data_IF_378718725632
#
_entry.id   IF_378718725632
#
_cell.length_a   1.000
_cell.length_b   1.000
_cell.length_c   1.000
_cell.angle_alpha   90.00
_cell.angle_beta   90.00
_cell.angle_gamma   90.00
#
_symmetry.space_group_name_H-M   'P 1'
#
loop_
_entity.id
_entity.type
_entity.pdbx_description
1 polymer ?
#
# COMPACT_ATOMS: atom_id res chain seq x y z
N UNK A 1 23.96 5.92 1.96
CA UNK A 1 23.62 4.67 1.17
C UNK A 1 22.66 5.49 0.18
N UNK A 2 23.24 5.20 -1.12
CA UNK A 2 22.97 5.45 -1.98
C UNK A 2 21.25 4.35 -2.23
N UNK A 3 20.48 4.97 -3.15
CA UNK A 3 19.58 4.26 -3.43
C UNK A 3 19.53 3.09 -3.79
N UNK A 4 19.55 1.71 -3.68
CA UNK A 4 19.51 0.94 -4.23
C UNK A 4 18.27 0.62 -5.38
N UNK A 5 18.12 1.41 -6.09
CA UNK A 5 17.13 1.54 -7.45
C UNK A 5 16.95 0.28 -7.74
N UNK A 6 16.27 -0.77 -7.30
CA UNK A 6 16.05 -2.51 -8.24
C UNK A 6 15.04 -1.40 -9.62
N UNK A 7 16.22 -1.41 -10.90
CA UNK A 7 15.21 -0.88 -12.43
C UNK A 7 14.20 -2.37 -12.75
N UNK A 8 14.39 -3.36 -12.49
CA UNK A 8 13.65 -4.63 -12.53
C UNK A 8 12.35 -4.47 -11.49
N UNK A 9 12.48 -4.24 -10.42
CA UNK A 9 11.08 -4.23 -9.64
C UNK A 9 10.22 -2.60 -10.06
N UNK A 10 10.64 -1.71 -10.50
CA UNK A 10 10.08 -0.52 -11.22
C UNK A 10 9.65 -1.09 -12.32
N UNK A 11 10.33 -1.76 -13.65
CA UNK A 11 9.74 -1.89 -14.29
C UNK A 11 8.46 -3.21 -14.07
N UNK A 12 8.52 -4.01 -12.96
CA UNK A 12 8.17 -5.05 -12.93
C UNK A 12 6.22 -4.28 -12.34
N UNK A 13 6.73 -3.22 -11.61
CA UNK A 13 5.87 -2.14 -11.26
C UNK A 13 4.87 -1.79 -12.03
N UNK A 14 5.16 -1.33 -13.40
CA UNK A 14 4.82 -0.63 -14.27
C UNK A 14 4.18 -1.57 -15.41
N UNK A 15 4.64 -2.50 -15.27
CA UNK A 15 3.95 -4.17 -16.26
C UNK A 15 2.31 -4.79 -15.32
N UNK A 16 2.51 -4.37 -14.52
CA UNK A 16 1.74 -4.70 -13.28
C UNK A 16 0.41 -4.37 -13.41
N UNK A 17 0.95 -2.75 -13.51
CA UNK A 17 -0.14 -1.52 -13.15
C UNK A 17 -0.92 -1.64 -14.85
N UNK A 18 -0.62 -1.60 -15.86
CA UNK A 18 -0.69 -1.78 -17.36
C UNK A 18 -2.14 -2.80 -17.66
N UNK A 19 -1.20 -4.00 -16.71
CA UNK A 19 -2.36 -5.18 -16.85
C UNK A 19 -3.42 -4.83 -15.44
N UNK A 20 -3.26 -3.83 -14.50
CA UNK A 20 -4.45 -3.79 -13.87
C UNK A 20 -5.35 -2.85 -14.51
N UNK A 21 -4.60 -1.71 -15.24
CA UNK A 21 -5.65 -0.79 -16.17
C UNK A 21 -6.51 -1.96 -17.17
N UNK A 22 -6.35 -2.97 -17.57
CA UNK A 22 -6.67 -3.96 -18.58
C UNK A 22 -7.64 -4.26 -18.36
N UNK A 23 -7.86 -4.97 -16.91
CA UNK A 23 -8.67 -5.72 -15.77
C UNK A 23 -9.76 -4.70 -15.67
N UNK A 24 -9.51 -3.53 -14.99
CA UNK A 24 -10.57 -2.48 -15.34
C UNK A 24 -11.48 -2.06 -16.15
N UNK A 25 -11.48 -2.43 -17.21
CA UNK A 25 -11.81 -2.66 -18.72
C UNK A 25 -12.26 -3.87 -18.49
N UNK A 26 -12.53 -4.43 -17.71
CA UNK A 26 -13.74 -5.53 -17.88
C UNK A 26 -13.12 -6.81 -18.70
N UNK A 27 -11.69 -7.38 -19.00
CA UNK A 27 -11.82 -8.06 -19.23
C UNK A 27 -11.08 -9.47 -18.56
N UNK A 28 -11.37 -9.85 -17.20
CA UNK A 28 -10.80 -11.15 -16.57
C UNK A 28 -11.57 -11.60 -15.61
N UNK A 29 -11.20 -12.82 -14.98
CA UNK A 29 -11.95 -13.24 -13.93
C UNK A 29 -11.11 -13.18 -12.60
N UNK A 30 -11.68 -13.37 -11.16
CA UNK A 30 -11.53 -13.27 -9.94
C UNK A 30 -10.28 -13.43 -9.82
N UNK A 31 -9.91 -14.43 -9.87
CA UNK A 31 -8.53 -15.35 -9.76
C UNK A 31 -7.55 -14.37 -10.31
N UNK A 32 -7.07 -14.06 -11.72
CA UNK A 32 -6.28 -13.52 -12.01
C UNK A 32 -6.01 -11.90 -11.51
N UNK A 33 -7.24 -11.72 -11.16
CA UNK A 33 -7.17 -10.27 -10.25
C UNK A 33 -6.63 -10.29 -8.84
N UNK A 34 -7.40 -11.29 -8.18
CA UNK A 34 -6.29 -11.57 -7.24
C UNK A 34 -4.78 -11.87 -6.79
N UNK A 35 -4.32 -12.67 -7.93
CA UNK A 35 -3.06 -12.88 -8.17
C UNK A 35 -1.85 -11.44 -8.71
N UNK A 36 -2.47 -10.95 -9.48
CA UNK A 36 -2.19 -9.54 -10.00
C UNK A 36 -1.71 -8.39 -8.51
N UNK A 37 -3.26 -8.73 -8.12
CA UNK A 37 -3.03 -7.80 -6.78
C UNK A 37 -2.03 -8.09 -5.76
N UNK A 38 -1.86 -9.65 -5.32
CA UNK A 38 -0.63 -9.93 -4.91
C UNK A 38 0.76 -9.80 -5.16
N UNK A 39 0.28 -9.75 -6.54
CA UNK A 39 2.01 -9.69 -7.57
C UNK A 39 2.32 -7.93 -6.92
N UNK A 40 1.55 -6.98 -7.15
CA UNK A 40 1.55 -5.75 -7.50
C UNK A 40 1.74 -5.21 -5.84
N UNK A 41 1.25 -5.74 -4.87
CA UNK A 41 1.72 -5.21 -3.48
C UNK A 41 2.78 -6.06 -3.02
N UNK A 42 3.70 -7.22 -3.17
CA UNK A 42 4.41 -7.60 -2.96
C UNK A 42 5.86 -6.83 -3.76
N UNK A 43 5.76 -5.97 -5.03
CA UNK A 43 6.51 -5.49 -5.63
C UNK A 43 6.54 -4.23 -4.73
N UNK A 44 5.15 -3.89 -4.55
CA UNK A 44 5.36 -2.43 -4.29
C UNK A 44 6.46 -2.67 -2.48
N UNK A 45 6.35 -3.84 -1.29
CA UNK A 45 6.52 -3.61 -0.45
C UNK A 45 8.02 -4.26 -0.45
N UNK A 46 8.98 -4.69 -1.56
CA UNK A 46 10.27 -4.94 -1.63
C UNK A 46 10.75 -3.53 -1.91
N UNK A 47 9.89 -2.88 -3.10
CA UNK A 47 10.37 -1.90 -3.38
C UNK A 47 11.02 -0.85 -2.44
N UNK A 48 9.84 -0.17 -1.25
CA UNK A 48 10.05 0.17 -0.31
C UNK A 48 11.13 0.09 0.76
N UNK A 49 10.95 -1.19 0.95
CA UNK A 49 11.90 -1.79 1.81
C UNK A 49 13.72 -1.87 0.76
N UNK A 50 14.13 -1.94 -0.21
CA UNK A 50 14.98 -1.36 -1.20
C UNK A 50 15.64 0.12 -0.87
N UNK A 51 14.58 1.16 -0.51
CA UNK A 51 14.89 2.56 -0.60
C UNK A 51 14.02 2.92 0.77
N UNK A 52 14.81 2.28 2.03
CA UNK A 52 13.94 3.78 3.14
C UNK A 52 14.39 4.57 3.23
N UNK A 53 13.14 5.41 4.13
CA UNK A 53 13.08 6.43 4.45
C UNK A 53 13.21 7.02 5.80
N UNK A 54 14.01 7.80 6.06
CA UNK A 54 13.79 7.90 7.65
C UNK A 54 13.12 10.16 7.71
N UNK A 55 12.20 10.24 8.75
CA UNK A 55 11.63 10.88 8.81
C UNK A 55 12.39 11.41 10.38
N UNK A 56 12.69 12.48 10.27
CA UNK A 56 13.25 12.88 11.92
C UNK A 56 12.15 13.35 12.22
N UNK A 57 11.99 13.10 13.99
CA UNK A 57 11.21 12.84 14.72
C UNK A 57 10.59 14.70 15.56
N UNK A 58 11.51 15.21 15.22
CA UNK A 58 11.74 16.45 15.60
C UNK A 58 10.42 17.57 14.98
N UNK A 59 10.38 17.08 13.61
CA UNK A 59 8.97 17.73 12.66
C UNK A 59 7.74 17.69 12.89
N UNK A 60 6.52 18.18 12.61
CA UNK A 60 5.21 18.45 12.69
C UNK A 60 5.25 17.30 12.00
N UNK A 61 4.19 16.81 12.63
CA UNK A 61 3.50 15.36 12.02
C UNK A 61 3.21 15.28 10.86
N UNK A 62 2.18 16.62 10.20
CA UNK A 62 1.90 16.68 9.20
C UNK A 62 3.03 16.97 8.20
N UNK A 63 3.92 17.88 8.72
CA UNK A 63 5.23 17.75 7.58
C UNK A 63 5.89 16.36 7.45
N UNK A 64 5.99 15.59 8.85
CA UNK A 64 6.60 14.05 8.13
C UNK A 64 5.71 13.28 7.44
N UNK A 65 4.13 13.84 7.37
CA UNK A 65 3.46 12.78 6.66
C UNK A 65 3.59 13.74 4.38
N UNK A 66 4.50 14.98 4.73
CA UNK A 66 4.19 15.46 3.45
C UNK A 66 5.40 15.18 3.06
N UNK A 67 6.63 14.94 3.77
CA UNK A 67 8.14 14.34 2.99
C UNK A 67 7.93 13.17 3.11
N UNK A 68 7.37 12.21 3.43
CA UNK A 68 6.97 11.04 3.09
C UNK A 68 6.26 10.87 1.65
N UNK A 69 5.17 11.61 1.71
CA UNK A 69 4.49 11.57 0.09
C UNK A 69 5.51 12.50 -1.03
N UNK A 70 6.13 13.21 -0.62
CA UNK A 70 7.34 13.57 -1.71
C UNK A 70 8.52 12.71 -1.96
N UNK A 71 8.67 11.84 -1.13
CA UNK A 71 9.77 10.41 -1.08
C UNK A 71 9.50 9.75 -2.17
N UNK A 72 8.02 9.09 -1.71
CA UNK A 72 7.25 8.08 -2.67
C UNK A 72 6.74 8.23 -3.99
N UNK A 73 6.20 9.52 -4.51
CA UNK A 73 6.15 10.75 -5.43
C UNK A 73 7.40 10.30 -6.81
N UNK A 74 8.48 10.40 -6.06
CA UNK A 74 9.40 10.48 -6.88
C UNK A 74 9.97 8.85 -6.95
N UNK A 75 9.64 7.84 -6.21
CA UNK A 75 9.88 6.36 -6.19
C UNK A 75 8.51 5.59 -6.93
N UNK A 76 7.04 6.14 -6.25
CA UNK A 76 6.26 5.25 -6.63
C UNK A 76 4.83 5.84 -6.91
N UNK A 77 4.42 6.29 -8.15
CA UNK A 77 3.18 6.78 -8.39
C UNK A 77 1.99 6.01 -8.20
N UNK A 78 2.11 5.07 -6.63
CA UNK A 78 0.47 4.41 -6.18
C UNK A 78 -0.73 5.05 -6.18
N UNK A 79 -1.45 4.99 -6.77
CA UNK A 79 -2.52 5.41 -6.44
C UNK A 79 -3.43 5.37 -4.87
N UNK A 80 -3.54 4.49 -4.44
CA UNK A 80 -3.91 3.69 -3.60
C UNK A 80 -2.66 4.25 -2.10
N UNK A 81 -1.60 4.10 -2.51
CA UNK A 81 -0.78 4.67 -1.12
C UNK A 81 -1.13 6.37 -1.29
N UNK A 82 -0.90 7.29 -2.39
CA UNK A 82 -1.43 8.74 -2.32
C UNK A 82 -2.66 8.82 -1.53
N UNK A 83 -3.48 8.13 -2.11
CA UNK A 83 -4.83 8.41 -1.68
C UNK A 83 -5.10 7.95 -0.10
N UNK A 84 -4.22 7.13 0.59
CA UNK A 84 -4.33 6.93 2.27
C UNK A 84 -3.16 8.12 2.50
N UNK A 85 -2.20 8.48 2.28
CA UNK A 85 -1.48 9.24 2.75
C UNK A 85 -2.29 10.86 2.60
N UNK A 86 -2.60 11.33 1.81
CA UNK A 86 -3.41 12.29 1.68
C UNK A 86 -4.52 12.50 2.92
N UNK A 87 -5.16 11.35 3.29
CA UNK A 87 -6.18 10.99 4.59
C UNK A 87 -5.30 11.49 5.85
N UNK A 88 -4.17 11.07 5.83
CA UNK A 88 -3.09 10.64 7.43
C UNK A 88 -3.07 12.05 7.32
N UNK A 89 -2.45 12.87 5.85
CA UNK A 89 -2.08 14.58 6.21
C UNK A 89 -3.39 15.33 6.82
N UNK A 90 -4.40 14.83 6.04
CA UNK A 90 -6.04 15.83 6.88
C UNK A 90 -6.61 15.46 7.76
N UNK A 91 -5.63 13.73 8.74
CA UNK A 91 -6.05 13.73 10.19
C UNK A 91 -4.89 14.97 10.92
N UNK A 92 -3.49 14.46 10.25
CA UNK A 92 -2.79 15.59 11.31
C UNK A 92 -3.01 16.90 10.95
N UNK A 93 -3.45 17.65 10.00
CA UNK A 93 -3.76 19.02 10.24
C UNK A 93 -4.61 19.05 10.99
N UNK A 94 -5.80 18.51 10.62
CA UNK A 94 -7.30 18.60 11.98
C UNK A 94 -6.90 18.67 12.97
N UNK A 95 -5.75 17.66 13.51
CA UNK A 95 -5.59 17.73 14.97
C UNK A 95 -4.58 18.73 15.52
N UNK A 96 -3.71 19.39 14.69
CA UNK A 96 -2.85 20.28 14.62
C UNK A 96 -3.62 21.36 15.18
N UNK A 97 -5.10 22.14 14.03
CA UNK A 97 -5.88 23.09 14.59
C UNK A 97 -7.03 22.37 15.19
N UNK A 98 -6.79 21.75 16.19
CA UNK A 98 -8.15 21.52 17.74
C UNK A 98 -9.29 20.49 17.24
N UNK A 99 -9.27 20.23 15.97
CA UNK A 99 -10.14 18.68 15.84
C UNK A 99 -9.69 17.49 16.14
N UNK A 100 -10.09 17.05 17.73
CA UNK A 100 -9.87 16.23 18.67
C UNK A 100 -10.82 14.92 18.40
N UNK A 101 -11.74 14.73 17.70
CA UNK A 101 -12.90 14.02 17.85
C UNK A 101 -12.30 12.72 16.91
N UNK A 102 -10.64 13.21 16.20
CA UNK A 102 -10.74 11.86 15.44
C UNK A 102 -9.20 11.74 15.65
N UNK A 103 -9.13 10.06 15.75
CA UNK A 103 -8.83 8.90 16.35
C UNK A 103 -6.80 8.82 15.43
N UNK A 104 -6.19 9.80 16.21
CA UNK A 104 -4.79 9.61 15.04
C UNK A 104 -4.44 8.19 15.51
N UNK A 105 -3.80 7.91 14.56
CA UNK A 105 -2.97 6.67 14.24
C UNK A 105 -1.52 6.90 15.02
N UNK A 106 -1.38 5.37 15.60
CA UNK A 106 -0.44 5.15 16.53
C UNK A 106 1.01 5.95 16.34
N UNK A 107 1.40 6.74 17.82
CA UNK A 107 1.99 6.68 17.97
C UNK A 107 3.51 6.92 17.21
N UNK A 108 4.43 7.36 16.13
CA UNK A 108 5.55 7.15 15.45
C UNK A 108 6.12 7.53 14.64
N UNK A 109 7.01 7.47 14.04
CA UNK A 109 7.94 8.04 12.66
C UNK A 109 6.20 7.53 11.73
N UNK A 110 6.35 8.74 10.81
CA UNK A 110 5.35 8.51 9.67
C UNK A 110 5.27 7.23 8.57
N UNK A 111 6.94 7.18 8.52
CA UNK A 111 6.99 6.22 7.48
C UNK A 111 6.91 4.81 8.15
N UNK A 112 6.92 4.40 9.19
CA UNK A 112 7.11 3.29 9.72
C UNK A 112 5.65 3.03 9.76
N UNK A 113 4.60 3.58 9.95
CA UNK A 113 3.45 3.77 10.12
C UNK A 113 2.72 3.46 8.45
N UNK A 114 3.25 4.24 7.81
CA UNK A 114 3.23 3.20 6.24
C UNK A 114 3.58 2.24 6.13
N UNK A 115 4.92 1.92 6.35
CA UNK A 115 5.13 0.46 6.41
C UNK A 115 4.36 -0.82 6.65
N UNK A 116 4.14 -0.20 7.97
CA UNK A 116 3.43 -1.40 8.71
C UNK A 116 1.73 -1.53 7.71
N UNK A 117 1.35 -0.28 7.45
CA UNK A 117 0.33 -0.13 6.10
C UNK A 117 0.33 -1.22 5.20
N UNK A 118 1.26 -0.77 4.42
CA UNK A 118 1.85 -1.75 3.73
C UNK A 118 1.97 -3.08 3.39
N UNK A 119 2.56 -3.57 4.54
CA UNK A 119 3.03 -5.04 5.01
C UNK A 119 1.34 -5.34 4.94
N UNK A 120 0.73 -4.71 5.84
CA UNK A 120 -0.73 -5.52 6.42
C UNK A 120 -1.55 -5.49 4.79
N UNK A 121 -1.58 -4.53 4.04
CA UNK A 121 -2.06 -4.68 2.88
C UNK A 121 -1.46 -6.02 1.91
N UNK A 122 -0.45 -6.00 1.73
CA UNK A 122 0.16 -7.31 1.14
C UNK A 122 -0.41 -8.75 1.71
N UNK A 123 -0.47 -8.81 3.10
CA UNK A 123 -1.01 -9.51 3.45
C UNK A 123 -2.36 -10.25 3.34
N UNK A 124 -3.20 -8.30 3.40
CA UNK A 124 -4.83 -9.07 2.73
C UNK A 124 -4.60 -9.47 1.26
N UNK A 125 -3.91 -9.01 0.46
CA UNK A 125 -3.86 -9.58 -0.94
C UNK A 125 -3.61 -10.83 -1.34
N UNK A 126 -2.72 -11.60 -0.22
CA UNK A 126 -2.22 -12.54 -0.08
C UNK A 126 -3.38 -13.76 0.17
N UNK A 127 -3.55 -13.21 1.30
CA UNK A 127 -5.10 -14.15 1.61
C UNK A 127 -5.80 -14.12 0.75
N UNK A 128 -6.39 -13.29 0.06
CA UNK A 128 -7.82 -13.22 -0.79
C UNK A 128 -7.32 -13.94 -2.15
N UNK A 129 -5.76 -13.88 -2.60
CA UNK A 129 -5.84 -14.84 -3.63
C UNK A 129 -5.76 -16.25 -3.68
N UNK A 130 -5.01 -16.63 -2.51
CA UNK A 130 -5.12 -18.07 -1.63
C UNK A 130 -6.84 -18.24 -1.56
N UNK A 131 -7.70 -17.31 -1.23
CA UNK A 131 -8.95 -17.72 -0.80
C UNK A 131 -9.62 -18.08 -2.13
N UNK A 132 -9.43 -17.13 -2.95
CA UNK A 132 -10.09 -17.41 -4.19
C UNK A 132 -9.63 -18.46 -5.04
N UNK A 133 -8.36 -18.79 -4.90
CA UNK A 133 -8.13 -20.02 -5.40
C UNK A 133 -8.49 -21.60 -5.12
N UNK A 134 -8.95 -21.31 -3.72
CA UNK A 134 -9.07 -22.17 -2.31
C UNK A 134 -10.48 -22.42 -3.21
N UNK A 135 -11.40 -21.93 -3.58
CA UNK A 135 -12.83 -22.52 -3.86
C UNK A 135 -13.04 -23.40 -5.02
N UNK A 136 -11.50 -23.63 -5.49
CA UNK A 136 -12.03 -24.71 -6.30
C UNK A 136 -11.84 -25.88 -5.24
N UNK A 137 -11.13 -26.37 -4.49
CA UNK A 137 -11.18 -27.22 -3.33
C UNK A 137 -12.51 -28.01 -2.54
N UNK A 138 -12.73 -28.85 -2.90
CA UNK A 138 -14.09 -29.82 -2.37
C UNK A 138 -14.11 -29.09 -0.64
N UNK A 139 -13.01 -28.83 0.02
CA UNK A 139 -12.95 -28.85 1.24
C UNK A 139 -12.61 -27.18 1.99
N UNK A 140 -13.28 -26.52 1.09
CA UNK A 140 -12.87 -25.23 1.26
C UNK A 140 -14.15 -24.82 2.13
N UNK A 141 -13.56 -23.58 3.21
CA UNK A 141 -14.56 -23.53 3.91
C UNK A 141 -15.65 -22.18 3.45
N UNK A 142 -16.82 -22.70 2.95
CA UNK A 142 -17.96 -21.93 2.62
C UNK A 142 -18.66 -21.22 3.49
N UNK A 143 -18.44 -20.38 3.22
CA UNK A 143 -19.56 -18.98 4.78
C UNK A 143 -20.87 -19.50 4.52
N UNK A 144 -21.36 -20.07 5.22
CA UNK A 144 -23.07 -20.76 4.57
C UNK A 144 -23.32 -19.26 5.19
N UNK A 145 -24.26 -18.21 4.72
CA UNK A 145 -24.91 -17.02 5.59
C UNK A 145 -26.50 -18.18 6.18
N UNK A 146 -26.50 -18.14 7.31
CA UNK A 146 -27.89 -18.20 8.08
C UNK A 146 -28.86 -17.59 7.38
#
# INVERSE_FOLDING_TARGET
MPANFSPDLVRLLADLRKREQSFAAGKSGSDEWAELQMRKWGAIHDLLVANPFTVRDEIERSDQWRRVRDHLAKLLNEPEITAWLTQQMDVANNLATGIHEMRPRKSGPCYEILMEWVVNRRAKTQAVSKWVRGQSDPNFPTFNRP
#
